data_IF_596308367262
#
_entry.id   IF_596308367262
#
_cell.length_a   1.000
_cell.length_b   1.000
_cell.length_c   1.000
_cell.angle_alpha   90.00
_cell.angle_beta   90.00
_cell.angle_gamma   90.00
#
_symmetry.space_group_name_H-M   'P 1'
#
loop_
_entity.id
_entity.type
_entity.pdbx_description
1 polymer ?
#
# COMPACT_ATOMS: atom_id res chain seq x y z
N UNK A 1 35.48 37.52 -69.98
CA UNK A 1 33.93 37.27 -69.45
C UNK A 1 34.21 36.76 -68.62
N UNK A 2 33.97 37.08 -67.45
CA UNK A 2 34.40 36.38 -65.65
C UNK A 2 32.81 35.59 -65.56
N UNK A 3 32.27 34.67 -65.23
CA UNK A 3 31.67 33.75 -64.61
C UNK A 3 31.65 33.64 -63.29
N UNK A 4 30.68 34.26 -62.68
CA UNK A 4 30.50 34.27 -61.23
C UNK A 4 29.42 33.11 -60.99
N UNK A 5 30.46 31.71 -59.74
CA UNK A 5 29.40 30.94 -59.99
C UNK A 5 28.72 31.31 -58.22
N UNK A 6 27.40 30.88 -58.55
CA UNK A 6 26.37 31.19 -57.41
C UNK A 6 26.09 30.15 -57.08
N UNK A 7 26.69 29.81 -55.78
CA UNK A 7 27.13 28.70 -54.41
C UNK A 7 25.04 29.19 -53.78
N UNK A 8 24.62 28.44 -54.11
CA UNK A 8 22.98 27.92 -53.59
C UNK A 8 23.29 27.69 -52.20
N UNK A 9 23.14 28.25 -51.45
CA UNK A 9 23.31 27.12 -49.61
C UNK A 9 21.81 26.37 -49.34
N UNK A 10 21.33 25.46 -49.51
CA UNK A 10 20.06 25.11 -49.44
C UNK A 10 20.57 25.08 -47.98
N UNK A 11 19.35 25.21 -46.76
CA UNK A 11 19.35 25.54 -45.47
C UNK A 11 18.64 23.82 -45.22
N UNK A 12 19.80 23.39 -44.27
CA UNK A 12 19.16 21.42 -44.01
C UNK A 12 18.28 22.08 -42.59
N UNK A 13 16.86 22.18 -43.42
CA UNK A 13 16.17 21.98 -42.13
C UNK A 13 15.93 20.67 -41.27
N UNK A 14 16.45 20.31 -40.53
CA UNK A 14 16.81 19.33 -39.41
C UNK A 14 15.06 19.37 -38.33
N UNK A 15 14.13 18.59 -39.17
CA UNK A 15 12.82 18.12 -38.49
C UNK A 15 12.84 17.36 -36.62
N UNK A 16 13.68 18.03 -36.01
CA UNK A 16 13.52 17.62 -34.88
C UNK A 16 11.77 17.10 -34.28
N UNK A 17 11.74 15.29 -35.31
CA UNK A 17 10.66 14.70 -34.91
C UNK A 17 10.91 14.57 -32.95
N UNK A 18 10.20 15.38 -32.17
CA UNK A 18 9.68 15.16 -30.60
C UNK A 18 9.53 13.63 -30.75
N UNK A 19 10.08 12.40 -30.36
CA UNK A 19 9.75 10.97 -29.77
C UNK A 19 8.70 11.42 -28.85
N UNK A 20 7.65 11.76 -28.28
CA UNK A 20 6.86 11.28 -27.03
C UNK A 20 7.07 9.89 -27.19
N UNK A 21 8.09 9.55 -26.37
CA UNK A 21 8.52 8.11 -25.55
C UNK A 21 7.31 8.06 -24.16
N UNK A 22 6.11 7.78 -24.78
CA UNK A 22 5.51 7.30 -24.02
C UNK A 22 6.22 5.77 -23.15
N UNK A 23 6.04 6.13 -21.88
CA UNK A 23 6.73 4.99 -20.68
C UNK A 23 6.06 3.66 -21.25
N UNK A 24 6.50 2.56 -21.73
CA UNK A 24 6.41 1.43 -22.20
C UNK A 24 6.63 0.45 -21.21
N UNK A 25 6.66 0.76 -19.62
CA UNK A 25 6.74 0.32 -18.93
C UNK A 25 6.31 1.38 -17.28
N UNK A 26 5.76 0.49 -16.42
CA UNK A 26 5.74 0.81 -14.59
C UNK A 26 6.41 -0.01 -14.26
N UNK A 27 7.46 0.95 -13.39
CA UNK A 27 7.90 0.25 -12.49
C UNK A 27 7.61 0.37 -10.53
N UNK A 28 7.37 -0.69 -10.49
CA UNK A 28 6.48 -1.34 -8.97
C UNK A 28 7.08 -1.59 -7.78
N UNK A 29 7.07 -0.48 -6.83
CA UNK A 29 7.85 -1.06 -5.53
C UNK A 29 6.73 -1.44 -4.74
N UNK A 30 6.57 -3.14 -4.26
CA UNK A 30 5.79 -3.97 -3.52
C UNK A 30 6.21 -4.45 -2.56
N UNK A 31 5.36 -4.20 -1.31
CA UNK A 31 5.08 -5.10 0.26
C UNK A 31 4.08 -6.09 -0.29
N UNK A 32 3.26 -6.30 -1.54
CA UNK A 32 2.65 -7.59 -1.82
C UNK A 32 3.46 -8.79 -2.38
N UNK A 33 2.86 -9.90 -2.10
CA UNK A 33 4.02 -11.29 -2.87
C UNK A 33 3.37 -11.17 -4.31
N UNK A 34 4.48 -11.30 -4.87
CA UNK A 34 4.06 -11.59 -6.64
C UNK A 34 2.56 -12.28 -7.11
N UNK A 35 2.62 -13.86 -6.01
CA UNK A 35 1.77 -14.12 -7.07
C UNK A 35 0.37 -14.05 -6.49
N UNK A 36 0.30 -12.89 -5.60
CA UNK A 36 -1.22 -11.62 -5.30
C UNK A 36 -1.21 -10.83 -6.16
N UNK A 37 -0.34 -10.34 -6.99
CA UNK A 37 -0.64 -9.14 -7.96
C UNK A 37 -0.09 -9.76 -9.04
N UNK A 38 0.30 -10.55 -9.66
CA UNK A 38 0.75 -10.90 -10.98
C UNK A 38 -0.63 -10.60 -12.26
N UNK A 39 -1.47 -11.63 -11.48
CA UNK A 39 -2.91 -11.92 -12.52
C UNK A 39 -3.16 -10.46 -12.70
N UNK A 40 -3.27 -9.50 -11.62
CA UNK A 40 -4.09 -8.07 -12.27
C UNK A 40 -2.78 -7.02 -13.51
N UNK A 41 -1.52 -7.63 -12.70
CA UNK A 41 -0.61 -6.84 -13.46
C UNK A 41 -0.36 -7.45 -15.14
N UNK A 42 -0.52 -8.86 -15.27
CA UNK A 42 -0.72 -9.47 -16.29
C UNK A 42 -1.85 -8.87 -17.25
N UNK A 43 -3.67 -9.00 -16.76
CA UNK A 43 -3.95 -8.47 -17.49
C UNK A 43 -3.88 -6.48 -17.57
N UNK A 44 -3.43 -6.36 -16.60
CA UNK A 44 -2.68 -4.74 -17.17
C UNK A 44 -2.15 -4.85 -18.36
N UNK A 45 -1.04 -5.42 -18.42
CA UNK A 45 -0.07 -5.21 -19.57
C UNK A 45 -1.22 -5.89 -20.82
N UNK A 46 -1.83 -6.60 -21.03
CA UNK A 46 -2.63 -7.33 -21.54
C UNK A 46 -3.65 -6.12 -22.45
N UNK A 47 -4.50 -5.36 -21.58
CA UNK A 47 -4.96 -4.62 -21.99
C UNK A 47 -4.41 -2.83 -22.24
N UNK A 48 -3.14 -2.83 -22.10
CA UNK A 48 -2.33 -1.27 -21.99
C UNK A 48 -1.38 -1.22 -23.24
N UNK A 49 -1.01 -2.81 -22.91
CA UNK A 49 0.34 -3.32 -24.34
C UNK A 49 1.84 -2.54 -23.04
N UNK A 50 1.19 -1.38 -21.58
CA UNK A 50 2.09 -1.42 -21.11
C UNK A 50 2.93 -2.68 -20.07
N UNK A 51 4.12 -2.49 -20.19
CA UNK A 51 4.83 -3.74 -18.67
C UNK A 51 5.01 -2.98 -17.76
N UNK A 52 4.75 -4.05 -16.89
CA UNK A 52 5.00 -3.84 -15.47
C UNK A 52 6.41 -4.44 -14.69
N UNK A 53 7.13 -3.78 -14.21
CA UNK A 53 8.64 -4.46 -13.38
C UNK A 53 8.18 -4.25 -12.20
N UNK A 54 8.09 -5.46 -11.00
CA UNK A 54 7.98 -5.52 -9.64
C UNK A 54 9.33 -5.73 -8.97
N UNK A 55 9.86 -4.72 -8.11
CA UNK A 55 10.71 -4.94 -7.18
C UNK A 55 9.99 -5.44 -5.77
N UNK A 56 9.68 -6.61 -5.54
CA UNK A 56 9.70 -7.48 -4.20
C UNK A 56 10.15 -7.24 -3.26
N UNK A 57 9.82 -6.48 -1.83
CA UNK A 57 10.52 -6.84 -0.76
C UNK A 57 9.65 -6.49 1.00
N UNK A 58 9.41 -7.22 2.00
CA UNK A 58 8.90 -7.52 2.69
C UNK A 58 9.14 -5.70 3.60
N UNK A 59 10.32 -5.06 3.76
CA UNK A 59 10.76 -4.46 4.34
C UNK A 59 11.97 -3.34 3.61
N UNK A 60 12.20 -2.16 4.30
CA UNK A 60 13.03 -1.03 3.25
C UNK A 60 13.03 -0.15 2.20
N UNK A 61 11.60 -0.68 1.80
CA UNK A 61 11.58 0.05 0.22
C UNK A 61 11.01 1.61 0.59
N UNK A 62 10.76 1.81 1.86
CA UNK A 62 10.57 3.44 2.29
C UNK A 62 11.57 3.97 2.27
N UNK A 63 12.84 3.41 3.01
CA UNK A 63 14.11 3.74 3.23
C UNK A 63 15.04 3.60 1.72
N UNK A 64 15.04 2.90 0.58
CA UNK A 64 15.52 2.60 -0.28
C UNK A 64 14.77 3.77 -1.41
N UNK A 65 13.83 4.32 -1.14
CA UNK A 65 13.40 5.27 -1.97
C UNK A 65 13.75 6.22 -1.88
N UNK A 66 13.61 6.93 -0.52
CA UNK A 66 14.32 7.83 0.18
C UNK A 66 15.84 7.70 -0.21
N UNK A 67 16.70 6.82 -0.46
CA UNK A 67 17.98 7.32 -0.79
C UNK A 67 17.84 7.72 -2.10
N UNK A 68 17.42 6.91 -3.33
CA UNK A 68 16.72 7.15 -4.90
C UNK A 68 16.62 8.62 -5.09
N UNK A 69 15.95 8.93 -4.40
CA UNK A 69 15.21 10.37 -4.22
C UNK A 69 14.57 10.58 -5.74
N UNK A 70 15.07 11.22 -6.66
CA UNK A 70 14.88 11.59 -7.76
C UNK A 70 15.52 10.81 -8.52
N UNK A 71 16.31 10.38 -8.29
CA UNK A 71 16.79 9.37 -9.20
C UNK A 71 16.09 7.73 -9.63
N UNK A 72 15.00 7.36 -8.50
CA UNK A 72 14.42 6.56 -8.39
C UNK A 72 13.51 6.10 -9.47
N UNK A 73 13.70 4.73 -10.41
CA UNK A 73 12.90 4.15 -11.02
C UNK A 73 11.46 4.21 -10.56
N UNK A 74 10.94 4.08 -9.43
CA UNK A 74 9.43 3.78 -8.89
C UNK A 74 8.90 4.39 -9.64
N UNK A 75 7.71 4.18 -9.89
CA UNK A 75 6.77 5.11 -10.59
C UNK A 75 5.63 4.53 -9.61
N UNK A 76 5.37 3.44 -8.74
CA UNK A 76 4.30 2.92 -7.80
C UNK A 76 4.22 2.52 -6.85
N UNK A 77 4.16 2.65 -5.66
CA UNK A 77 4.15 1.97 -4.34
C UNK A 77 3.15 1.20 -4.25
N UNK A 78 3.42 -0.14 -3.96
CA UNK A 78 2.21 -0.71 -3.39
C UNK A 78 2.64 -1.72 -2.04
N UNK A 79 1.53 -1.11 -1.26
CA UNK A 79 1.47 -1.87 0.15
C UNK A 79 0.34 -2.82 0.31
N UNK A 80 0.37 -3.40 1.89
CA UNK A 80 0.13 -4.35 1.74
C UNK A 80 -1.48 -3.69 3.13
N UNK A 81 -0.86 -2.38 3.70
CA UNK A 81 -1.70 -2.15 4.93
C UNK A 81 -1.58 -0.58 4.49
N UNK A 82 -2.59 0.66 5.55
CA UNK A 82 -2.32 1.33 5.64
C UNK A 82 -1.38 2.10 6.52
N UNK A 83 -1.10 1.35 7.36
CA UNK A 83 0.25 1.59 8.39
C UNK A 83 1.81 1.38 7.77
N UNK A 84 1.65 0.88 6.62
CA UNK A 84 2.82 0.62 5.93
C UNK A 84 3.03 2.33 4.81
N UNK A 85 1.84 2.72 4.21
CA UNK A 85 1.34 3.13 3.35
C UNK A 85 2.14 4.76 4.34
N UNK A 86 1.48 5.15 5.78
CA UNK A 86 1.84 6.39 6.18
C UNK A 86 3.43 6.64 6.07
N UNK A 87 4.43 5.92 6.01
CA UNK A 87 5.80 5.77 6.25
C UNK A 87 6.03 6.69 4.80
N UNK A 88 5.49 6.22 4.04
CA UNK A 88 5.63 7.03 2.56
C UNK A 88 5.35 8.44 2.44
N UNK A 89 4.06 8.60 3.11
CA UNK A 89 3.74 9.73 3.70
C UNK A 89 4.23 10.93 4.44
N UNK A 90 4.88 10.50 5.65
CA UNK A 90 5.70 10.92 6.75
C UNK A 90 7.50 11.31 6.09
N UNK A 91 8.07 10.31 4.66
CA UNK A 91 9.05 10.84 4.51
C UNK A 91 8.36 12.08 3.18
N UNK A 92 7.69 12.22 2.59
CA UNK A 92 7.05 13.11 1.41
C UNK A 92 7.30 12.11 0.50
N UNK A 93 6.95 11.15 0.39
CA UNK A 93 7.98 10.39 -1.00
C UNK A 93 6.36 10.17 -2.02
N UNK A 94 5.03 10.42 -1.94
CA UNK A 94 4.02 10.52 -2.26
C UNK A 94 3.48 11.63 -3.23
N UNK A 95 3.36 11.76 -4.56
CA UNK A 95 2.84 13.42 -4.93
C UNK A 95 0.81 12.60 -4.90
N UNK A 96 0.34 13.81 -5.59
CA UNK A 96 -0.76 13.82 -5.41
C UNK A 96 -1.25 13.34 -7.19
N UNK A 97 -2.17 12.58 -7.49
CA UNK A 97 -2.68 12.04 -8.33
C UNK A 97 -4.19 12.49 -8.78
N UNK A 98 -4.40 13.33 -9.86
CA UNK A 98 -5.99 13.36 -10.49
C UNK A 98 -6.38 12.52 -11.35
N UNK A 99 -7.49 11.83 -10.99
CA UNK A 99 -7.63 10.85 -12.08
C UNK A 99 -9.22 10.65 -11.92
N UNK A 100 -10.16 10.81 -12.87
CA UNK A 100 -11.62 10.42 -12.50
C UNK A 100 -11.97 9.19 -12.31
N UNK A 101 -11.03 8.32 -13.00
CA UNK A 101 -11.38 6.77 -12.62
C UNK A 101 -11.16 6.14 -11.43
N UNK A 102 -10.41 7.36 -10.38
CA UNK A 102 -10.13 6.82 -9.09
C UNK A 102 -11.03 7.26 -8.05
N UNK A 103 -11.28 8.72 -8.56
CA UNK A 103 -12.56 9.09 -7.86
C UNK A 103 -13.78 8.80 -8.00
N UNK A 104 -13.86 8.52 -9.22
CA UNK A 104 -15.53 7.43 -9.28
C UNK A 104 -15.65 6.35 -8.68
N UNK A 105 -14.22 5.36 -8.72
CA UNK A 105 -14.45 3.89 -7.94
C UNK A 105 -14.42 3.94 -6.82
N UNK A 106 -13.11 4.83 -6.29
CA UNK A 106 -12.85 4.62 -4.67
C UNK A 106 -13.62 5.66 -3.43
N UNK A 107 -14.62 4.93 -2.70
CA UNK A 107 -14.71 6.25 -1.94
C UNK A 107 -13.44 6.88 -1.20
N UNK A 108 -14.22 8.60 -0.35
CA UNK A 108 -13.41 9.40 0.01
C UNK A 108 -12.54 8.67 1.33
N UNK A 109 -13.65 8.14 1.98
CA UNK A 109 -12.82 7.23 3.37
C UNK A 109 -11.73 6.14 2.95
N UNK A 110 -11.58 5.89 1.46
CA UNK A 110 -10.53 4.33 1.25
C UNK A 110 -9.33 5.62 0.16
N UNK A 111 -9.38 6.90 0.78
CA UNK A 111 -8.09 7.58 0.03
C UNK A 111 -7.62 8.53 0.28
N UNK A 112 -6.44 9.17 0.01
CA UNK A 112 -5.66 10.42 1.08
C UNK A 112 -6.82 11.63 0.33
N UNK A 113 -6.72 12.39 1.46
CA UNK A 113 -7.65 13.59 1.18
C UNK A 113 -6.98 14.45 0.39
N UNK A 114 -5.69 14.24 0.07
CA UNK A 114 -4.99 15.09 -1.07
C UNK A 114 -4.64 13.94 -2.43
N UNK A 115 -5.19 13.19 -2.38
CA UNK A 115 -5.28 11.94 -3.88
C UNK A 115 -3.49 11.48 -3.61
N UNK A 116 -2.99 11.79 -2.74
CA UNK A 116 -1.83 10.77 -2.56
C UNK A 116 -1.23 9.18 -2.78
N UNK A 117 -2.47 8.66 -2.03
CA UNK A 117 -2.34 7.82 -1.97
C UNK A 117 -4.27 6.45 -2.08
N UNK A 118 -4.68 5.62 -2.58
CA UNK A 118 -6.10 5.08 -2.66
C UNK A 118 -5.87 3.17 -2.82
N UNK A 119 -7.26 3.06 -2.20
CA UNK A 119 -7.04 1.94 -1.64
C UNK A 119 -7.37 0.73 -2.60
N UNK A 120 -6.77 -0.19 -3.03
CA UNK A 120 -7.26 -1.08 -4.01
C UNK A 120 -8.81 -2.11 -3.56
N UNK A 121 -7.87 -2.71 -2.23
CA UNK A 121 -8.92 -3.51 -1.31
C UNK A 121 -9.31 -3.26 0.10
N UNK A 122 -10.05 -3.39 1.30
CA UNK A 122 -10.37 -3.59 2.40
C UNK A 122 -10.57 -5.13 2.35
N UNK A 123 -9.91 -4.78 3.53
CA UNK A 123 -9.98 -6.48 4.78
C UNK A 123 -10.28 -5.93 6.30
N UNK A 124 -11.27 -6.87 6.65
CA UNK A 124 -12.10 -6.90 7.70
C UNK A 124 -11.42 -7.74 9.08
N UNK A 125 -10.76 -7.40 10.40
CA UNK A 125 -10.36 -8.45 11.35
C UNK A 125 -11.28 -9.05 11.80
N UNK A 126 -11.54 -10.60 12.06
CA UNK A 126 -12.99 -10.99 12.37
C UNK A 126 -12.31 -12.09 13.33
N UNK A 127 -13.25 -12.14 14.41
CA UNK A 127 -12.66 -13.19 15.70
C UNK A 127 -12.94 -14.63 14.91
N UNK A 128 -12.41 -15.47 14.60
CA UNK A 128 -12.17 -16.63 14.64
C UNK A 128 -12.65 -18.08 15.93
N UNK A 129 -13.67 -18.28 16.19
CA UNK A 129 -14.16 -19.31 17.49
C UNK A 129 -14.28 -20.65 17.16
N UNK A 130 -14.13 -21.47 17.90
CA UNK A 130 -13.95 -23.36 17.82
C UNK A 130 -15.72 -23.34 18.00
N UNK A 131 -16.47 -23.73 16.77
CA UNK A 131 -17.97 -24.29 17.10
C UNK A 131 -18.10 -24.61 18.56
N UNK A 132 -17.48 -25.77 18.48
CA UNK A 132 -17.59 -26.83 19.62
C UNK A 132 -17.38 -26.40 21.10
N UNK A 133 -16.43 -25.20 21.10
CA UNK A 133 -15.92 -25.13 22.37
C UNK A 133 -16.09 -23.75 22.97
N UNK A 134 -16.89 -23.19 21.87
CA UNK A 134 -17.63 -21.87 22.26
C UNK A 134 -18.71 -21.42 21.82
N UNK A 135 -19.78 -21.04 22.57
CA UNK A 135 -21.03 -21.08 22.25
C UNK A 135 -21.67 -20.01 21.73
N UNK A 136 -22.53 -20.24 20.70
CA UNK A 136 -22.80 -19.01 19.48
C UNK A 136 -22.68 -17.52 20.47
N UNK A 137 -23.10 -16.57 19.93
CA UNK A 137 -22.97 -15.32 20.66
C UNK A 137 -21.85 -14.85 21.63
N UNK A 138 -21.35 -15.87 22.45
CA UNK A 138 -20.59 -15.33 23.51
C UNK A 138 -19.52 -13.78 23.49
N UNK A 139 -19.05 -13.97 22.08
CA UNK A 139 -18.31 -12.80 21.99
C UNK A 139 -19.10 -11.95 20.65
N UNK A 140 -19.20 -10.81 21.01
CA UNK A 140 -20.04 -9.72 20.17
C UNK A 140 -19.03 -9.03 19.39
N UNK A 141 -17.71 -8.52 20.25
CA UNK A 141 -16.94 -7.42 19.80
C UNK A 141 -15.11 -7.59 20.16
N UNK A 142 -14.28 -7.11 19.16
CA UNK A 142 -13.31 -7.41 20.00
C UNK A 142 -12.86 -7.03 21.57
N UNK A 143 -13.24 -6.15 22.12
CA UNK A 143 -13.39 -5.70 23.34
C UNK A 143 -13.69 -7.31 24.39
N UNK A 144 -14.33 -7.87 23.87
CA UNK A 144 -15.12 -9.07 24.73
C UNK A 144 -13.64 -10.26 24.97
N UNK A 145 -12.43 -9.96 24.06
CA UNK A 145 -11.53 -11.45 24.18
C UNK A 145 -10.45 -10.63 25.45
N UNK A 146 -11.01 -9.66 26.19
CA UNK A 146 -10.33 -8.72 27.43
C UNK A 146 -10.83 -9.61 28.72
N UNK A 147 -11.79 -10.28 28.62
CA UNK A 147 -12.31 -11.01 29.56
C UNK A 147 -12.10 -12.25 30.13
N UNK A 148 -11.86 -12.24 31.43
CA UNK A 148 -11.29 -13.72 32.17
C UNK A 148 -11.20 -14.87 31.68
N UNK A 149 -12.63 -14.92 31.41
CA UNK A 149 -13.35 -16.43 30.82
C UNK A 149 -12.38 -16.89 29.56
N UNK A 150 -11.80 -16.03 28.86
CA UNK A 150 -10.93 -16.19 27.65
C UNK A 150 -9.46 -16.27 28.25
N UNK A 151 -9.53 -16.65 29.69
CA UNK A 151 -7.66 -17.26 30.01
C UNK A 151 -7.21 -18.05 29.87
N UNK A 152 -5.98 -18.23 28.79
CA UNK A 152 -5.67 -19.51 28.29
C UNK A 152 -6.12 -19.80 26.69
N UNK A 153 -6.98 -18.92 26.15
CA UNK A 153 -7.77 -19.53 25.20
C UNK A 153 -7.66 -18.84 23.69
N UNK A 154 -7.09 -17.77 23.71
CA UNK A 154 -6.22 -16.99 22.81
C UNK A 154 -5.81 -17.43 21.77
N UNK A 155 -5.43 -17.14 20.72
CA UNK A 155 -4.18 -17.03 19.53
C UNK A 155 -3.98 -16.21 19.09
N UNK A 156 -3.24 -15.49 19.11
CA UNK A 156 -3.23 -14.04 18.33
C UNK A 156 -1.49 -14.00 17.65
N UNK A 157 -1.01 -13.24 16.42
CA UNK A 157 -0.14 -12.85 16.09
C UNK A 157 0.70 -11.66 17.50
N UNK A 158 2.07 -12.13 17.00
CA UNK A 158 2.41 -10.93 18.04
C UNK A 158 2.29 -9.49 18.06
N UNK A 159 1.99 -8.82 19.04
CA UNK A 159 1.88 -7.45 18.64
C UNK A 159 2.32 -6.26 17.89
N UNK A 160 3.87 -7.02 17.55
CA UNK A 160 4.75 -6.28 16.50
C UNK A 160 4.08 -6.00 15.49
N UNK A 161 3.18 -7.25 15.19
CA UNK A 161 2.87 -7.25 13.64
C UNK A 161 1.80 -6.44 12.98
N UNK A 162 2.18 -5.64 11.87
CA UNK A 162 1.14 -4.71 11.39
C UNK A 162 -0.27 -4.77 11.50
N UNK A 163 -0.82 -6.06 11.29
CA UNK A 163 -2.36 -6.28 11.80
C UNK A 163 -2.81 -6.08 13.03
N UNK A 164 -2.35 -6.68 13.61
CA UNK A 164 -1.92 -5.72 15.32
C UNK A 164 -1.76 -4.76 16.05
N UNK A 165 -1.09 -3.75 15.25
CA UNK A 165 -0.69 -2.11 15.45
C UNK A 165 -1.45 -1.91 15.21
N UNK A 166 -2.39 -2.16 13.45
CA UNK A 166 -3.80 -1.57 12.80
C UNK A 166 -4.45 -1.75 14.28
N UNK A 167 -4.66 -3.09 15.06
CA UNK A 167 -5.87 -3.44 15.58
C UNK A 167 -6.09 -2.45 16.89
N UNK A 168 -4.82 -2.43 17.64
CA UNK A 168 -4.24 -1.60 18.72
C UNK A 168 -4.72 -0.28 18.20
N UNK A 169 -4.16 0.05 17.22
CA UNK A 169 -4.58 1.86 16.92
C UNK A 169 -6.26 2.01 16.85
N UNK A 170 -6.93 1.15 16.25
CA UNK A 170 -8.48 1.45 16.17
C UNK A 170 -8.88 0.92 17.41
N UNK A 171 -8.13 0.24 18.73
CA UNK A 171 -8.70 0.11 20.04
C UNK A 171 -8.27 1.80 20.51
N UNK A 172 -7.19 2.06 20.28
CA UNK A 172 -6.89 3.96 20.73
C UNK A 172 -7.88 4.54 20.74
N UNK A 173 -8.13 4.69 18.76
CA UNK A 173 -9.07 5.84 18.74
C UNK A 173 -10.41 5.63 19.11
N UNK A 174 -11.01 4.34 19.38
CA UNK A 174 -12.35 4.10 20.18
C UNK A 174 -12.35 4.88 21.69
N UNK A 175 -11.15 4.36 22.04
CA UNK A 175 -11.43 3.98 23.66
C UNK A 175 -10.41 5.20 24.75
N UNK A 176 -10.03 5.71 23.78
CA UNK A 176 -8.29 6.01 24.10
C UNK A 176 -7.19 5.47 24.69
N UNK A 177 -5.91 6.06 24.78
CA UNK A 177 -4.78 5.35 25.52
C UNK A 177 -4.66 4.22 26.37
N UNK A 178 -5.13 4.85 27.75
CA UNK A 178 -5.51 4.36 29.03
C UNK A 178 -6.34 3.50 28.73
N UNK A 179 -7.66 3.21 28.60
CA UNK A 179 -8.61 2.12 28.54
C UNK A 179 -8.12 1.18 27.26
N UNK A 180 -7.09 0.99 26.11
CA UNK A 180 -6.61 0.68 25.12
C UNK A 180 -5.49 -0.26 25.62
N UNK A 181 -4.71 0.83 26.55
CA UNK A 181 -3.64 0.04 27.25
C UNK A 181 -3.89 -1.31 28.45
N UNK A 182 -5.58 -0.75 29.15
CA UNK A 182 -5.87 -1.88 30.26
C UNK A 182 -5.98 -3.03 29.70
N UNK A 183 -6.86 -2.97 28.37
CA UNK A 183 -7.45 -3.62 27.57
C UNK A 183 -6.44 -4.69 26.93
N UNK A 184 -5.47 -4.31 26.32
CA UNK A 184 -4.15 -4.85 25.60
C UNK A 184 -3.44 -5.78 26.85
N UNK A 185 -3.19 -5.23 27.84
CA UNK A 185 -2.50 -6.45 29.39
C UNK A 185 -3.90 -7.25 29.43
N UNK A 186 -5.07 -7.37 29.76
CA UNK A 186 -6.30 -8.31 30.03
C UNK A 186 -5.83 -9.28 28.80
N UNK A 187 -6.33 -8.80 27.09
CA UNK A 187 -5.85 -9.97 26.32
C UNK A 187 -5.11 -10.30 26.23
N UNK A 188 -3.63 -9.77 26.26
CA UNK A 188 -2.58 -10.52 26.73
C UNK A 188 -2.12 -11.53 27.66
N UNK A 189 -2.92 -11.29 28.88
CA UNK A 189 -2.85 -12.19 29.77
C UNK A 189 -3.94 -13.51 29.56
N UNK A 190 -4.85 -13.20 28.50
CA UNK A 190 -6.03 -14.30 28.23
C UNK A 190 -5.25 -15.34 27.04
N UNK A 191 -4.04 -15.22 26.33
CA UNK A 191 -3.64 -15.58 25.18
C UNK A 191 -3.11 -17.06 25.72
N UNK A 192 -3.29 -18.34 24.75
CA UNK A 192 -3.01 -19.20 25.24
C UNK A 192 -1.22 -19.87 25.03
N UNK A 193 -0.53 -19.19 24.65
CA UNK A 193 0.93 -19.17 24.04
C UNK A 193 1.43 -18.12 23.94
N UNK A 194 2.24 -17.48 24.00
CA UNK A 194 3.64 -16.25 23.98
C UNK A 194 3.41 -16.64 22.26
N UNK A 195 3.24 -15.34 21.77
CA UNK A 195 2.90 -15.20 19.93
C UNK A 195 4.24 -15.16 19.46
#
# INVERSE_FOLDING_TARGET
MKLKNFIFLLPLITIFWSSNSFANEVNIYSHRQPFLINPFLEEFTKKTGIKTNVVYSTKGLAQRLKTEGENSPADVILTVDIGRLYIYEDYNLLQPIKSNVLDSNIPMHLKSPENKWFALSKRSRVIVASKTRVEENLIKRIEDLAKPEWKGRICSRPGSHVYNRALMASIIAAHGEEKAEKWAASFVNNLARRP
#
